data_IF_807398662734
#
_entry.id   IF_807398662734
#
_cell.length_a   1.000
_cell.length_b   1.000
_cell.length_c   1.000
_cell.angle_alpha   90.00
_cell.angle_beta   90.00
_cell.angle_gamma   90.00
#
_symmetry.space_group_name_H-M   'P 1'
#
loop_
_entity.id
_entity.type
_entity.pdbx_description
1 polymer ?
#
# COMPACT_ATOMS: atom_id res chain seq x y z
N UNK A 1 -31.54 28.00 -46.50
CA UNK A 1 -32.64 28.48 -45.35
C UNK A 1 -32.85 27.17 -44.93
N UNK A 2 -33.59 25.92 -45.97
CA UNK A 2 -34.11 24.72 -45.86
C UNK A 2 -33.55 23.89 -45.29
N UNK A 3 -32.29 23.75 -46.29
CA UNK A 3 -31.08 22.60 -45.83
C UNK A 3 -30.49 22.69 -44.93
N UNK A 4 -29.97 24.03 -44.27
CA UNK A 4 -29.08 24.73 -43.17
C UNK A 4 -29.65 24.22 -42.04
N UNK A 5 -31.13 24.56 -41.93
CA UNK A 5 -31.80 24.39 -40.73
C UNK A 5 -32.10 22.47 -40.31
N UNK A 6 -32.26 22.16 -40.93
CA UNK A 6 -32.18 20.55 -41.33
C UNK A 6 -30.41 19.65 -40.76
N UNK A 7 -29.59 20.52 -41.20
CA UNK A 7 -28.61 20.68 -41.03
C UNK A 7 -27.96 20.52 -39.77
N UNK A 8 -28.43 21.76 -39.02
CA UNK A 8 -28.22 22.48 -37.68
C UNK A 8 -29.30 21.47 -36.65
N UNK A 9 -30.23 21.13 -37.11
CA UNK A 9 -30.69 19.98 -36.17
C UNK A 9 -30.34 18.93 -36.29
N UNK A 10 -29.65 18.06 -37.25
CA UNK A 10 -28.79 16.88 -37.00
C UNK A 10 -27.79 16.97 -36.40
N UNK A 11 -26.82 18.19 -37.05
CA UNK A 11 -25.78 18.18 -35.55
C UNK A 11 -26.60 18.61 -34.47
N UNK A 12 -27.11 19.28 -33.71
CA UNK A 12 -27.43 19.28 -31.98
C UNK A 12 -27.85 17.65 -31.92
N UNK A 13 -28.65 16.74 -32.79
CA UNK A 13 -29.47 16.02 -32.26
C UNK A 13 -27.46 15.03 -32.38
N UNK A 14 -26.72 14.63 -33.09
CA UNK A 14 -25.64 14.11 -33.10
C UNK A 14 -24.99 14.62 -31.55
N UNK A 15 -25.20 16.13 -31.35
CA UNK A 15 -24.33 16.19 -30.33
C UNK A 15 -24.80 15.88 -28.84
N UNK A 16 -26.46 15.92 -29.21
CA UNK A 16 -26.51 15.00 -27.79
C UNK A 16 -26.90 13.53 -28.04
N UNK A 17 -26.43 13.27 -28.68
CA UNK A 17 -26.28 11.41 -29.12
C UNK A 17 -24.72 10.91 -28.01
N UNK A 18 -23.95 11.88 -28.89
CA UNK A 18 -22.45 11.83 -28.21
C UNK A 18 -22.45 11.98 -26.81
N UNK A 19 -22.92 13.10 -26.39
CA UNK A 19 -23.11 13.35 -24.98
C UNK A 19 -23.21 12.27 -23.98
N UNK A 20 -24.69 12.00 -24.81
CA UNK A 20 -25.36 10.68 -23.68
C UNK A 20 -24.36 8.95 -23.91
N UNK A 21 -23.68 9.25 -24.77
CA UNK A 21 -22.97 8.41 -25.04
C UNK A 21 -21.57 8.48 -24.13
N UNK A 22 -21.33 9.74 -24.12
CA UNK A 22 -20.01 10.00 -23.33
C UNK A 22 -20.56 10.13 -21.78
N UNK A 23 -21.35 10.50 -21.37
CA UNK A 23 -21.92 10.26 -20.20
C UNK A 23 -22.15 8.64 -19.78
N UNK A 24 -22.84 7.40 -20.50
CA UNK A 24 -22.86 6.21 -20.36
C UNK A 24 -21.44 5.63 -20.51
N UNK A 25 -20.45 5.99 -20.87
CA UNK A 25 -19.49 5.55 -21.17
C UNK A 25 -18.35 5.67 -19.71
N UNK A 26 -18.35 7.13 -19.15
CA UNK A 26 -18.15 7.54 -18.11
C UNK A 26 -18.51 6.77 -16.90
N UNK A 27 -20.13 6.81 -16.60
CA UNK A 27 -20.21 5.67 -15.72
C UNK A 27 -19.81 4.28 -15.59
N UNK A 28 -19.70 3.70 -16.98
CA UNK A 28 -19.28 2.20 -17.03
C UNK A 28 -17.82 2.18 -16.62
N UNK A 29 -17.31 3.21 -16.75
CA UNK A 29 -15.57 3.00 -16.28
C UNK A 29 -15.33 3.28 -14.47
N UNK A 30 -16.65 4.17 -14.15
CA UNK A 30 -16.27 4.57 -13.03
C UNK A 30 -16.66 3.32 -12.18
N UNK A 31 -17.59 2.57 -12.65
CA UNK A 31 -18.11 1.32 -11.85
C UNK A 31 -17.08 0.41 -12.09
N UNK A 32 -16.47 0.18 -13.27
CA UNK A 32 -15.07 -0.71 -12.99
C UNK A 32 -14.54 -0.61 -12.27
N UNK A 33 -13.79 0.89 -12.14
CA UNK A 33 -12.50 1.60 -11.79
C UNK A 33 -12.43 1.31 -10.17
N UNK A 34 -14.31 1.08 -9.87
CA UNK A 34 -14.46 1.23 -8.45
C UNK A 34 -14.40 -0.26 -8.12
N UNK A 35 -14.95 -0.63 -9.29
CA UNK A 35 -15.09 -2.98 -8.43
C UNK A 35 -13.77 -3.01 -8.93
N UNK A 36 -12.61 -2.37 -9.25
CA UNK A 36 -11.34 -2.63 -9.50
C UNK A 36 -10.80 -2.97 -8.16
N UNK A 37 -10.45 -1.71 -7.86
CA UNK A 37 -10.17 -1.62 -6.17
C UNK A 37 -10.86 -1.95 -5.39
N UNK A 38 -11.80 -2.03 -5.65
CA UNK A 38 -12.72 -3.06 -4.74
C UNK A 38 -12.15 -4.26 -4.13
N UNK A 39 -11.98 -5.04 -5.40
CA UNK A 39 -11.36 -6.75 -5.64
C UNK A 39 -9.77 -6.37 -4.88
N UNK A 40 -9.49 -5.30 -4.57
CA UNK A 40 -7.99 -5.65 -4.18
C UNK A 40 -8.12 -5.70 -2.96
N UNK A 41 -8.89 -5.08 -2.36
CA UNK A 41 -8.89 -4.91 -0.91
C UNK A 41 -9.10 -6.04 -0.12
N UNK A 42 -9.93 -7.05 -0.35
CA UNK A 42 -10.01 -8.66 0.17
C UNK A 42 -8.88 -9.39 0.28
N UNK A 43 -8.15 -9.41 -1.97
CA UNK A 43 -7.13 -9.44 -1.37
C UNK A 43 -6.00 -9.15 -0.97
N UNK A 44 -5.80 -7.79 -0.47
CA UNK A 44 -4.72 -7.30 0.32
C UNK A 44 -5.15 -7.53 1.72
N UNK A 45 -6.46 -8.03 2.19
CA UNK A 45 -6.25 -8.33 3.70
C UNK A 45 -5.76 -10.02 4.25
N UNK A 46 -6.03 -10.54 2.89
CA UNK A 46 -5.12 -12.04 2.97
C UNK A 46 -3.66 -11.27 3.21
N UNK A 47 -3.10 -10.79 2.93
CA UNK A 47 -2.01 -10.14 3.09
C UNK A 47 -1.52 -10.03 4.74
N UNK A 48 -2.15 -9.28 5.64
CA UNK A 48 -2.70 -9.76 7.20
C UNK A 48 -2.71 -10.94 7.75
N UNK A 49 -3.86 -11.32 6.99
CA UNK A 49 -4.17 -13.30 7.71
C UNK A 49 -2.98 -13.93 7.19
N UNK A 50 -2.27 -13.60 6.57
CA UNK A 50 -0.83 -14.04 5.83
C UNK A 50 0.18 -14.08 6.91
N UNK A 51 0.36 -12.62 7.78
CA UNK A 51 1.60 -12.03 8.17
C UNK A 51 0.97 -13.18 9.68
N UNK A 52 -0.55 -12.94 10.22
CA UNK A 52 -0.69 -13.17 11.52
C UNK A 52 -0.23 -14.91 11.60
N UNK A 53 -0.73 -15.93 10.39
CA UNK A 53 -0.21 -17.53 10.72
C UNK A 53 1.11 -17.35 10.37
N UNK A 54 1.91 -16.91 9.71
CA UNK A 54 3.11 -16.62 9.36
C UNK A 54 4.07 -16.06 10.94
N UNK A 55 4.12 -15.24 11.49
CA UNK A 55 4.70 -14.95 13.04
C UNK A 55 4.04 -15.81 14.32
N UNK A 56 3.05 -16.29 13.87
CA UNK A 56 2.13 -17.37 14.63
C UNK A 56 2.83 -18.38 14.75
N UNK A 57 3.34 -19.07 13.56
CA UNK A 57 4.03 -20.28 13.34
C UNK A 57 5.61 -20.05 13.50
N UNK A 58 6.21 -18.88 13.42
CA UNK A 58 7.48 -18.64 13.82
C UNK A 58 7.78 -17.99 15.28
N UNK A 59 7.34 -18.34 15.80
CA UNK A 59 7.21 -17.78 17.47
C UNK A 59 7.36 -18.88 18.49
N UNK A 60 7.56 -18.82 19.71
CA UNK A 60 8.07 -20.27 20.72
C UNK A 60 6.10 -20.48 20.93
N UNK A 61 5.78 -21.72 21.54
CA UNK A 61 4.39 -21.66 21.40
C UNK A 61 3.88 -20.81 22.72
N UNK A 62 4.60 -20.43 23.67
CA UNK A 62 4.18 -19.61 25.19
C UNK A 62 3.75 -18.00 24.31
N UNK A 63 4.23 -17.85 23.10
CA UNK A 63 4.29 -16.05 22.35
C UNK A 63 2.85 -16.30 21.50
N UNK A 64 2.62 -17.44 21.23
CA UNK A 64 1.40 -17.41 19.81
C UNK A 64 0.68 -16.68 19.84
N UNK A 65 -0.42 -16.62 20.85
CA UNK A 65 -1.11 -15.58 21.32
C UNK A 65 -1.27 -13.95 21.10
N UNK A 66 0.31 -13.92 21.76
CA UNK A 66 0.84 -12.53 21.96
C UNK A 66 1.27 -12.46 20.67
N UNK A 67 1.46 -12.75 19.95
CA UNK A 67 1.95 -12.02 18.84
C UNK A 67 0.89 -12.64 17.15
N UNK A 68 -0.29 -13.08 17.41
CA UNK A 68 -1.70 -12.93 16.99
C UNK A 68 -2.28 -11.76 17.66
N UNK A 69 -2.55 -11.65 18.30
CA UNK A 69 -2.85 -9.81 18.95
C UNK A 69 -2.39 -8.75 18.84
N UNK A 70 -1.12 -8.82 18.71
CA UNK A 70 -0.32 -7.76 18.35
C UNK A 70 -0.56 -7.71 16.63
N UNK A 71 -0.63 -8.24 16.25
CA UNK A 71 -0.68 -8.29 14.40
C UNK A 71 -2.49 -7.67 14.78
N UNK A 72 -3.18 -7.86 14.96
CA UNK A 72 -4.72 -8.18 14.83
C UNK A 72 -4.68 -6.26 15.33
N UNK A 73 -4.22 -5.97 16.41
CA UNK A 73 -3.96 -4.61 17.25
C UNK A 73 -3.56 -3.44 16.13
N UNK A 74 -1.94 -4.37 15.80
CA UNK A 74 -1.51 -2.96 14.83
C UNK A 74 -2.51 -2.86 13.53
N UNK A 75 -3.12 -3.77 13.06
CA UNK A 75 -3.67 -3.55 12.04
C UNK A 75 -4.71 -2.41 12.15
N UNK A 76 -5.60 -3.06 13.06
CA UNK A 76 -7.22 -2.18 13.93
C UNK A 76 -6.79 -1.08 14.01
N UNK A 77 -5.23 -0.74 14.59
CA UNK A 77 -5.16 1.16 14.72
C UNK A 77 -4.48 1.62 13.57
N UNK A 78 -3.81 1.03 12.91
CA UNK A 78 -3.12 1.33 11.66
C UNK A 78 -4.44 2.09 10.88
N UNK A 79 -5.29 1.62 10.20
CA UNK A 79 -6.71 1.29 9.63
C UNK A 79 -7.59 3.04 10.05
N UNK A 80 -7.46 2.92 11.56
CA UNK A 80 -8.47 4.09 11.99
C UNK A 80 -7.67 5.48 12.11
N UNK A 81 -6.00 5.20 12.35
CA UNK A 81 -5.19 6.51 12.53
C UNK A 81 -4.97 7.19 10.74
N UNK A 82 -5.08 6.28 9.98
CA UNK A 82 -4.66 6.25 8.77
C UNK A 82 -5.64 6.86 8.18
N UNK A 83 -7.38 6.70 8.52
CA UNK A 83 -8.30 7.04 8.62
C UNK A 83 -8.62 8.78 9.34
N UNK A 84 -8.09 8.98 10.20
CA UNK A 84 -8.43 10.30 10.74
C UNK A 84 -6.93 10.75 10.35
N UNK A 85 -5.75 10.63 9.57
CA UNK A 85 -4.53 11.59 9.72
C UNK A 85 -3.74 11.07 8.32
N UNK A 86 -3.49 9.70 8.39
CA UNK A 86 -2.51 8.95 7.02
C UNK A 86 -2.57 9.79 5.88
N UNK A 87 -4.24 9.43 5.47
CA UNK A 87 -5.08 9.68 4.05
C UNK A 87 -4.67 11.08 3.76
N UNK A 88 -5.19 12.75 4.55
CA UNK A 88 -4.77 13.91 4.78
C UNK A 88 -3.39 14.05 4.52
N UNK A 89 -2.04 13.37 5.35
CA UNK A 89 -0.96 13.46 5.27
C UNK A 89 -0.11 13.44 3.92
N UNK A 90 -0.22 12.13 3.37
CA UNK A 90 -0.36 11.67 1.88
C UNK A 90 -0.26 12.88 0.85
N UNK A 91 -1.79 13.68 1.10
CA UNK A 91 -2.00 14.36 -0.05
C UNK A 91 -1.25 16.05 0.64
N UNK A 92 -1.35 16.04 1.65
CA UNK A 92 -0.65 17.28 2.12
C UNK A 92 0.88 17.54 1.95
N UNK A 93 1.85 16.38 1.98
CA UNK A 93 3.20 16.45 1.97
C UNK A 93 4.15 16.30 0.61
N UNK A 94 3.15 16.10 -0.40
CA UNK A 94 4.14 15.57 -1.35
C UNK A 94 5.23 16.39 -1.73
N UNK A 95 5.15 17.42 -1.57
CA UNK A 95 6.18 18.72 -1.86
C UNK A 95 7.29 18.85 -0.29
N UNK A 96 6.86 18.70 0.79
CA UNK A 96 7.43 19.02 2.08
C UNK A 96 8.54 17.81 1.89
N UNK A 97 9.99 18.70 2.77
CA UNK A 97 10.74 19.91 3.07
C UNK A 97 11.09 20.97 2.19
N UNK A 98 11.40 20.12 0.56
CA UNK A 98 12.19 20.21 -0.50
C UNK A 98 11.75 21.78 -0.82
N UNK A 99 10.30 21.80 -1.71
CA UNK A 99 10.07 22.71 -2.10
C UNK A 99 9.31 24.04 -0.97
N UNK A 100 9.12 23.97 0.00
CA UNK A 100 9.51 24.72 0.92
C UNK A 100 10.37 25.61 1.59
N UNK A 101 11.25 24.64 1.33
CA UNK A 101 13.13 25.04 1.88
C UNK A 101 13.61 25.73 0.51
N UNK A 102 13.05 26.49 -1.15
CA UNK A 102 13.75 26.48 -1.70
C UNK A 102 12.43 27.73 -2.18
N UNK A 103 11.44 27.42 -2.56
CA UNK A 103 10.63 28.11 -2.78
C UNK A 103 10.03 29.45 -1.63
N UNK A 104 10.21 29.42 -0.76
CA UNK A 104 10.01 29.92 0.49
C UNK A 104 8.06 29.84 0.77
N UNK A 105 7.79 28.71 0.47
CA UNK A 105 6.43 28.14 0.30
C UNK A 105 6.24 27.67 1.84
N UNK A 106 5.08 27.93 2.72
CA UNK A 106 4.78 27.71 3.70
C UNK A 106 5.37 25.70 4.00
N UNK A 107 4.63 25.62 5.30
CA UNK A 107 4.56 24.13 5.35
C UNK A 107 4.44 22.91 4.63
N UNK A 108 3.47 23.47 4.06
CA UNK A 108 2.55 22.58 3.42
C UNK A 108 2.37 23.36 1.68
N UNK A 109 3.49 24.07 1.39
CA UNK A 109 3.03 24.16 -0.13
C UNK A 109 1.65 24.82 -0.78
N UNK A 110 1.49 25.50 -1.41
CA UNK A 110 -0.10 25.62 -1.74
C UNK A 110 -0.90 25.19 -2.38
N UNK A 111 -0.15 24.33 -3.17
CA UNK A 111 -0.65 22.84 -4.13
C UNK A 111 -1.46 21.88 -3.00
N UNK A 112 -0.35 21.56 -2.34
CA UNK A 112 -0.39 20.79 -0.99
C UNK A 112 -1.68 20.54 -0.28
N UNK A 113 -2.12 21.96 0.33
CA UNK A 113 -3.35 22.26 1.23
C UNK A 113 -4.17 22.60 0.69
N UNK A 114 -4.26 22.83 -1.05
CA UNK A 114 -6.00 23.32 -1.81
C UNK A 114 -5.93 21.34 -2.18
N UNK A 115 -5.10 20.66 -1.91
CA UNK A 115 -5.55 19.41 -2.97
C UNK A 115 -6.21 18.42 -1.02
N UNK A 116 -5.54 18.40 -0.51
CA UNK A 116 -5.58 17.94 1.24
C UNK A 116 -7.17 18.53 1.42
N UNK A 117 -7.57 20.04 1.32
CA UNK A 117 -8.75 20.61 1.62
C UNK A 117 -9.49 19.82 0.41
N UNK A 118 -9.37 19.62 -0.77
CA UNK A 118 -10.54 18.89 -1.84
C UNK A 118 -10.49 17.78 -0.93
N UNK A 119 -9.51 17.45 -0.85
CA UNK A 119 -9.74 15.38 -0.72
C UNK A 119 -10.11 14.80 0.73
N UNK A 120 -9.31 15.43 1.74
CA UNK A 120 -9.58 15.47 3.31
C UNK A 120 -9.20 16.63 3.76
N UNK A 121 -9.98 16.43 4.63
CA UNK A 121 -9.67 18.07 6.12
C UNK A 121 -10.05 16.84 7.35
N UNK A 122 -9.06 16.66 8.24
CA UNK A 122 -9.26 15.87 9.90
C UNK A 122 -10.65 16.73 10.36
N UNK A 123 -10.14 18.27 10.21
CA UNK A 123 -10.96 19.30 11.12
C UNK A 123 -11.55 20.17 10.50
N UNK A 124 -12.25 20.95 10.75
CA UNK A 124 -12.89 22.22 10.42
C UNK A 124 -14.23 22.12 9.39
N UNK A 125 -14.70 22.85 8.68
CA UNK A 125 -15.92 22.84 8.22
C UNK A 125 -16.15 21.72 6.93
N UNK A 126 -15.12 21.25 6.89
CA UNK A 126 -15.30 19.65 5.90
C UNK A 126 -14.50 18.57 6.85
N UNK A 127 -14.96 18.29 8.36
CA UNK A 127 -14.82 17.40 9.17
C UNK A 127 -15.04 16.28 8.90
N UNK A 128 -16.52 16.22 7.87
CA UNK A 128 -17.42 15.53 7.04
C UNK A 128 -16.75 14.20 6.11
N UNK A 129 -15.44 14.96 5.95
CA UNK A 129 -14.27 14.50 4.69
C UNK A 129 -12.90 13.86 5.77
N UNK A 130 -13.48 13.56 6.86
CA UNK A 130 -12.20 12.40 7.31
C UNK A 130 -12.14 11.44 6.45
N UNK A 131 -10.89 10.96 5.90
CA UNK A 131 -10.92 10.19 4.57
C UNK A 131 -10.83 10.34 3.87
N UNK A 132 -11.18 9.42 2.48
CA UNK A 132 -11.84 9.85 0.95
C UNK A 132 -12.89 10.75 1.09
N UNK A 133 -12.97 11.43 -0.03
CA UNK A 133 -14.21 12.16 -0.36
C UNK A 133 -15.12 11.22 -0.68
N UNK A 134 -16.42 11.18 0.04
CA UNK A 134 -17.25 9.93 -0.79
C UNK A 134 -17.88 10.34 -2.06
N UNK A 135 -17.69 11.52 -2.23
CA UNK A 135 -18.51 11.91 -4.03
C UNK A 135 -17.54 11.81 -5.04
N UNK A 136 -16.62 11.16 -4.57
CA UNK A 136 -15.48 10.77 -5.87
C UNK A 136 -15.40 8.85 -5.86
N UNK A 137 -15.96 8.24 -6.41
CA UNK A 137 -16.56 6.99 -6.04
C UNK A 137 -15.31 6.18 -6.38
N UNK A 138 -14.52 6.19 -7.52
CA UNK A 138 -12.66 5.88 -7.02
C UNK A 138 -11.93 5.76 -6.32
N UNK A 139 -11.70 7.26 -5.92
CA UNK A 139 -10.83 7.60 -4.56
C UNK A 139 -11.52 7.08 -3.20
N UNK A 140 -12.78 6.97 -3.20
CA UNK A 140 -13.25 6.28 -1.93
C UNK A 140 -12.68 4.93 -1.54
N UNK A 141 -12.73 4.37 -2.88
CA UNK A 141 -12.09 2.68 -2.92
C UNK A 141 -10.63 2.58 -2.70
N UNK A 142 -10.30 3.37 -3.54
CA UNK A 142 -8.52 3.68 -3.25
C UNK A 142 -8.10 3.76 -2.10
N UNK A 143 -9.08 4.84 -1.25
CA UNK A 143 -8.41 4.88 0.74
C UNK A 143 -8.30 3.38 0.72
N UNK A 144 -9.35 2.33 0.43
CA UNK A 144 -9.41 1.02 1.33
C UNK A 144 -7.99 0.79 1.19
N UNK A 145 -7.79 0.69 -0.41
CA UNK A 145 -6.03 -0.29 -0.98
C UNK A 145 -5.12 0.79 0.12
N UNK A 146 -5.05 2.00 -0.25
CA UNK A 146 -4.12 2.61 0.64
C UNK A 146 -3.50 2.62 2.01
N UNK A 147 -5.15 2.31 2.62
CA UNK A 147 -4.85 2.13 4.27
C UNK A 147 -4.49 0.59 4.15
N UNK A 148 -4.32 0.20 3.41
CA UNK A 148 -3.88 -1.94 3.27
C UNK A 148 -2.21 -1.71 3.31
N UNK A 149 -1.66 -0.75 2.26
CA UNK A 149 -0.20 -0.29 2.26
C UNK A 149 0.10 -0.33 3.81
N UNK A 150 -0.36 0.75 4.34
CA UNK A 150 -0.07 1.40 5.44
C UNK A 150 0.12 0.75 6.37
N UNK A 151 -1.18 -0.55 6.41
CA UNK A 151 -1.29 -1.62 7.67
C UNK A 151 0.12 -2.70 7.30
N UNK A 152 0.35 -3.10 5.77
CA UNK A 152 1.36 -3.72 5.35
C UNK A 152 2.65 -3.44 5.72
N UNK A 153 3.07 -2.18 5.92
CA UNK A 153 4.12 -1.60 6.29
C UNK A 153 4.09 -1.66 7.75
N UNK A 154 3.16 -1.84 8.65
CA UNK A 154 3.14 -1.97 10.04
C UNK A 154 3.44 -3.56 9.86
N UNK A 155 2.79 -4.33 9.11
CA UNK A 155 2.78 -5.82 9.33
C UNK A 155 4.40 -6.21 9.01
N UNK A 156 5.16 -5.74 8.30
CA UNK A 156 6.37 -6.38 7.76
C UNK A 156 7.37 -6.03 8.90
N UNK A 157 6.69 -4.88 9.64
CA UNK A 157 8.07 -4.33 10.92
C UNK A 157 8.18 -5.39 11.88
N UNK A 158 6.61 -5.90 12.19
CA UNK A 158 6.68 -6.49 13.54
C UNK A 158 7.05 -8.04 13.34
N UNK A 159 7.58 -8.78 12.07
CA UNK A 159 8.02 -9.71 12.02
C UNK A 159 9.65 -9.92 12.75
N UNK A 160 10.15 -8.59 12.58
CA UNK A 160 11.49 -8.69 12.99
C UNK A 160 11.57 -8.50 14.42
N UNK A 161 10.41 -8.39 14.82
CA UNK A 161 10.41 -8.11 16.34
C UNK A 161 9.40 -8.75 17.06
N UNK A 162 9.66 -9.87 16.54
CA UNK A 162 9.03 -10.72 16.91
C UNK A 162 9.69 -10.96 18.73
N UNK A 163 8.80 -11.32 19.58
CA UNK A 163 8.64 -12.54 21.23
C UNK A 163 10.16 -10.97 21.73
N UNK A 164 9.98 -9.71 21.26
CA UNK A 164 11.00 -8.64 21.80
C UNK A 164 10.46 -7.19 22.35
N UNK A 165 9.02 -7.30 21.61
CA UNK A 165 8.22 -5.59 21.79
C UNK A 165 6.98 -6.16 22.53
N UNK A 166 6.77 -5.64 23.65
CA UNK A 166 5.87 -5.29 24.33
C UNK A 166 4.33 -4.90 23.42
N UNK A 167 2.99 -5.58 23.64
CA UNK A 167 2.29 -5.26 22.53
C UNK A 167 1.61 -3.41 22.59
N UNK A 168 1.60 -2.99 23.67
CA UNK A 168 1.08 -1.70 23.57
C UNK A 168 2.21 -1.14 23.02
N UNK A 169 3.71 -1.17 23.26
CA UNK A 169 5.01 -0.48 22.53
C UNK A 169 4.62 -0.72 21.05
N UNK A 170 4.50 -1.79 20.36
CA UNK A 170 4.48 -2.06 19.12
C UNK A 170 3.24 -1.61 18.52
N UNK A 171 1.94 -1.42 19.22
CA UNK A 171 0.66 -0.43 18.80
C UNK A 171 1.28 0.74 18.81
N UNK A 172 1.79 1.30 19.33
CA UNK A 172 2.01 2.90 19.20
C UNK A 172 3.36 3.04 17.81
N UNK A 173 4.26 2.15 17.50
CA UNK A 173 4.98 1.89 16.83
C UNK A 173 4.19 1.65 15.57
N UNK A 174 3.46 0.98 15.52
CA UNK A 174 2.58 0.60 14.13
C UNK A 174 1.59 1.63 13.37
N UNK A 175 1.28 2.05 14.39
CA UNK A 175 0.68 3.82 14.21
C UNK A 175 1.41 4.87 13.60
N UNK A 176 2.67 5.06 13.98
CA UNK A 176 3.67 6.00 14.18
C UNK A 176 4.18 5.36 12.56
N UNK A 177 4.43 3.92 12.30
CA UNK A 177 5.21 3.73 10.82
C UNK A 177 3.52 4.09 9.59
N UNK A 178 2.82 3.39 10.06
CA UNK A 178 1.66 3.15 8.79
C UNK A 178 0.93 4.79 8.74
N UNK A 179 0.80 4.99 9.93
CA UNK A 179 0.28 6.33 9.48
C UNK A 179 0.82 7.63 9.78
N UNK A 180 1.97 8.02 10.00
CA UNK A 180 3.16 8.68 9.48
C UNK A 180 4.54 8.79 9.01
N UNK A 181 5.25 7.54 8.96
CA UNK A 181 6.20 7.36 8.63
C UNK A 181 6.68 7.19 7.22
N UNK A 182 5.30 6.29 6.68
CA UNK A 182 5.47 5.26 5.25
C UNK A 182 4.59 6.39 4.77
N UNK A 183 3.80 7.22 5.51
CA UNK A 183 2.34 8.01 4.69
C UNK A 183 3.81 9.38 4.02
N UNK A 184 4.56 9.35 4.58
CA UNK A 184 5.29 11.03 4.44
C UNK A 184 6.21 10.07 3.13
N UNK A 185 6.70 9.39 3.47
CA UNK A 185 7.53 8.58 2.06
C UNK A 185 6.43 7.98 1.49
N UNK A 186 5.50 7.94 1.13
CA UNK A 186 4.68 7.70 -0.10
C UNK A 186 4.29 8.92 -0.46
N UNK A 187 3.83 9.88 0.56
CA UNK A 187 3.79 10.95 -0.38
C UNK A 187 5.05 12.26 -1.34
N UNK A 188 6.13 11.63 -0.85
CA UNK A 188 6.88 12.13 -1.52
C UNK A 188 7.72 11.27 -3.00
N UNK A 189 7.00 10.00 -2.92
CA UNK A 189 7.90 8.73 -3.89
C UNK A 189 6.77 8.01 -4.69
N UNK A 190 5.49 8.30 -4.46
CA UNK A 190 4.03 7.95 -5.24
C UNK A 190 3.03 9.00 -5.45
N UNK A 191 3.13 10.42 -4.98
CA UNK A 191 2.21 11.20 -5.17
C UNK A 191 2.97 11.85 -6.68
N UNK A 192 2.21 12.32 -7.45
CA UNK A 192 2.78 13.08 -9.04
C UNK A 192 3.81 13.89 -8.53
N UNK A 193 3.61 14.85 -7.29
CA UNK A 193 4.24 15.86 -7.60
C UNK A 193 4.70 16.03 -6.18
N UNK A 194 5.05 14.65 -6.34
CA UNK A 194 6.41 14.26 -4.92
C UNK A 194 7.67 14.03 -5.48
N UNK A 195 8.73 15.20 -4.43
CA UNK A 195 9.73 15.62 -4.83
C UNK A 195 10.91 14.62 -5.03
N UNK A 196 10.59 13.28 -4.71
CA UNK A 196 11.79 12.21 -4.76
C UNK A 196 10.99 11.86 -6.01
N UNK A 197 10.26 12.08 -6.76
CA UNK A 197 9.37 11.74 -8.24
C UNK A 197 9.90 12.68 -8.99
N UNK A 198 10.20 14.19 -8.70
CA UNK A 198 9.67 14.99 -9.47
C UNK A 198 11.38 15.68 -9.85
N UNK A 199 12.23 15.66 -8.90
CA UNK A 199 13.55 16.17 -8.50
C UNK A 199 14.58 15.34 -8.99
N UNK A 200 14.21 13.64 -8.78
CA UNK A 200 14.98 12.58 -8.74
C UNK A 200 14.86 11.38 -9.91
N UNK A 201 13.23 11.65 -10.21
CA UNK A 201 13.13 10.41 -11.10
C UNK A 201 12.52 9.12 -10.48
N UNK A 202 12.65 9.04 -9.14
CA UNK A 202 12.20 8.09 -8.13
C UNK A 202 11.33 7.42 -8.89
N UNK A 203 11.23 6.08 -8.85
CA UNK A 203 10.34 4.98 -9.40
C UNK A 203 10.28 3.75 -8.61
N UNK A 204 9.41 3.90 -8.09
CA UNK A 204 8.77 2.18 -7.13
C UNK A 204 7.52 1.56 -7.39
N UNK A 205 7.60 0.94 -8.30
CA UNK A 205 6.15 0.11 -8.77
C UNK A 205 5.43 -0.53 -7.26
N UNK A 206 6.71 -1.82 -7.27
CA UNK A 206 6.02 -2.50 -5.98
C UNK A 206 6.06 -2.76 -4.95
N UNK A 207 6.58 -1.07 -4.63
CA UNK A 207 6.46 -0.82 -2.97
C UNK A 207 7.76 -1.34 -2.93
N UNK A 208 8.77 -1.93 -3.15
CA UNK A 208 10.22 -2.24 -2.61
C UNK A 208 10.95 -1.13 -1.42
N UNK A 209 10.85 0.07 -2.62
CA UNK A 209 11.62 0.94 -1.34
C UNK A 209 10.67 1.82 -0.34
N UNK A 210 9.14 1.89 -0.89
CA UNK A 210 8.54 2.57 -0.30
C UNK A 210 7.60 2.11 1.12
N UNK A 211 7.34 0.39 1.09
CA UNK A 211 6.74 -0.02 1.81
C UNK A 211 7.94 -0.73 2.17
N UNK A 212 8.43 -1.82 1.92
CA UNK A 212 9.50 -2.81 2.44
C UNK A 212 10.44 -2.03 2.93
N UNK A 213 11.19 -1.32 2.28
CA UNK A 213 12.53 -0.61 2.51
C UNK A 213 12.54 0.12 4.03
N UNK A 214 11.50 1.12 4.10
CA UNK A 214 10.59 1.97 5.26
C UNK A 214 10.15 1.17 6.10
N UNK A 215 9.71 -0.32 6.27
CA UNK A 215 9.41 -0.72 7.08
C UNK A 215 10.51 -1.41 7.40
N UNK A 216 11.61 -2.20 7.03
CA UNK A 216 12.46 -2.37 7.58
C UNK A 216 13.77 -2.13 8.00
N UNK A 217 13.97 -0.78 7.32
CA UNK A 217 14.68 0.39 8.19
C UNK A 217 14.16 1.16 9.51
N UNK A 218 12.82 1.32 9.44
CA UNK A 218 12.02 1.23 10.96
C UNK A 218 12.46 0.53 12.18
N UNK A 219 12.04 -1.42 11.45
CA UNK A 219 12.48 -2.06 12.36
C UNK A 219 13.76 -2.36 13.00
N UNK A 220 14.84 -1.32 12.00
CA UNK A 220 15.98 -2.08 11.98
C UNK A 220 16.77 -0.59 13.13
N UNK A 221 16.19 0.36 13.42
CA UNK A 221 15.69 1.44 14.13
C UNK A 221 15.28 1.14 15.38
N UNK A 222 14.57 0.17 15.86
CA UNK A 222 13.55 -0.46 17.05
C UNK A 222 14.50 -1.39 17.30
N UNK A 223 15.44 -2.36 16.66
CA UNK A 223 16.29 -3.30 17.41
C UNK A 223 17.33 -3.21 17.60
N UNK A 224 18.02 -1.79 17.43
CA UNK A 224 19.49 -1.78 17.98
C UNK A 224 19.00 -0.96 19.31
N UNK A 225 17.97 -0.97 19.77
CA UNK A 225 17.26 -0.85 20.75
C UNK A 225 16.93 -1.64 21.88
N UNK A 226 16.31 -3.12 21.21
CA UNK A 226 15.43 -3.55 21.57
C UNK A 226 16.33 -5.13 22.07
N UNK A 227 17.61 -4.99 20.71
CA UNK A 227 18.26 -6.20 21.38
C UNK A 227 18.33 -7.43 20.66
N UNK A 228 18.83 -8.50 20.85
CA UNK A 228 18.26 -9.95 20.45
C UNK A 228 17.30 -10.83 21.39
N UNK A 229 16.53 -11.69 21.08
CA UNK A 229 15.35 -12.56 21.61
C UNK A 229 16.19 -13.27 22.74
N UNK A 230 15.56 -12.98 23.57
CA UNK A 230 15.94 -13.69 25.18
C UNK A 230 16.24 -15.29 24.72
N UNK A 231 17.65 -15.86 25.02
CA UNK A 231 18.08 -16.96 24.84
C UNK A 231 19.01 -17.13 23.40
N UNK A 232 18.81 -15.88 22.29
CA UNK A 232 19.67 -16.02 21.29
C UNK A 232 21.01 -16.17 21.47
N UNK A 233 22.17 -15.34 22.62
CA UNK A 233 23.45 -16.31 22.85
C UNK A 233 23.94 -16.26 24.30
N UNK A 234 24.60 -17.09 24.06
CA UNK A 234 25.06 -17.89 25.52
C UNK A 234 25.79 -17.09 25.66
N UNK A 235 26.83 -17.22 26.98
CA UNK A 235 27.27 -16.34 27.39
C UNK A 235 29.15 -16.55 26.75
N UNK A 236 29.24 -17.29 25.80
CA UNK A 236 30.31 -17.17 25.04
C UNK A 236 29.83 -16.63 23.88
N UNK A 237 29.06 -16.07 23.28
CA UNK A 237 28.60 -15.21 22.43
C UNK A 237 27.98 -16.41 21.28
N UNK A 238 27.87 -17.34 21.20
CA UNK A 238 27.27 -18.56 20.53
C UNK A 238 26.32 -18.44 20.56
N UNK A 239 25.30 -18.45 19.03
CA UNK A 239 24.15 -18.17 18.66
C UNK A 239 23.44 -19.40 19.04
N UNK A 240 22.58 -19.35 19.33
CA UNK A 240 21.41 -20.32 19.65
C UNK A 240 20.49 -20.58 18.31
N UNK A 241 20.06 -21.50 17.96
CA UNK A 241 18.92 -21.54 16.89
C UNK A 241 17.47 -21.79 17.63
N UNK A 242 16.78 -20.74 17.62
CA UNK A 242 15.33 -20.18 18.30
C UNK A 242 14.63 -20.65 17.07
N UNK A 243 13.80 -22.02 16.92
CA UNK A 243 12.82 -22.41 15.94
C UNK A 243 11.82 -21.87 16.34
N UNK A 244 10.79 -21.52 14.99
CA UNK A 244 9.07 -21.67 15.20
C UNK A 244 8.68 -22.69 15.95
N UNK A 245 7.51 -23.07 16.36
CA UNK A 245 6.74 -24.13 16.85
C UNK A 245 5.55 -24.71 15.77
N UNK A 246 5.62 -24.10 14.76
CA UNK A 246 4.82 -24.75 13.56
C UNK A 246 5.12 -24.23 12.28
N UNK A 247 5.63 -25.00 11.68
CA UNK A 247 6.16 -24.16 10.32
C UNK A 247 4.79 -24.55 9.46
N UNK A 248 4.22 -25.56 9.53
CA UNK A 248 3.38 -25.72 8.44
C UNK A 248 1.94 -24.70 8.69
N UNK A 249 2.03 -24.19 9.93
CA UNK A 249 1.32 -22.39 9.64
C UNK A 249 2.01 -21.67 8.99
N UNK A 250 3.14 -21.78 9.70
CA UNK A 250 4.22 -20.45 8.65
C UNK A 250 4.26 -20.23 6.84
N UNK A 251 4.23 -22.09 6.84
CA UNK A 251 3.82 -22.38 5.06
C UNK A 251 2.64 -21.23 4.87
N UNK A 252 1.55 -22.12 5.40
CA UNK A 252 0.00 -21.40 5.00
C UNK A 252 -0.22 -19.94 4.76
N UNK A 253 0.80 -19.10 6.29
CA UNK A 253 0.38 -18.11 6.31
C UNK A 253 1.07 -17.40 4.71
N UNK A 254 2.34 -17.95 4.53
CA UNK A 254 2.91 -17.34 3.43
C UNK A 254 2.42 -17.60 2.25
N UNK A 255 1.49 -18.05 1.92
CA UNK A 255 0.89 -18.78 0.68
C UNK A 255 -0.02 -17.96 0.75
N UNK A 256 -0.77 -17.24 2.15
CA UNK A 256 -1.92 -16.45 1.82
C UNK A 256 -1.19 -14.74 1.88
N UNK A 257 -0.11 -14.69 1.97
CA UNK A 257 0.68 -13.37 1.99
C UNK A 257 0.74 -12.83 0.62
N UNK A 258 1.29 -14.57 -0.46
CA UNK A 258 1.24 -14.86 -2.27
C UNK A 258 0.37 -14.25 -2.50
N UNK A 259 -0.78 -14.86 -2.23
CA UNK A 259 -2.23 -14.69 -2.93
C UNK A 259 -2.74 -13.08 -2.56
N UNK A 260 -2.52 -12.26 -1.36
CA UNK A 260 -2.53 -11.04 -1.25
C UNK A 260 -1.71 -10.15 -2.28
N UNK A 261 -0.46 -10.41 -2.71
CA UNK A 261 0.43 -10.29 -3.65
C UNK A 261 -0.11 -9.38 -4.67
N UNK A 262 -1.18 -9.94 -5.49
CA UNK A 262 -1.85 -9.99 -6.33
C UNK A 262 -2.82 -8.92 -6.29
N UNK A 263 -3.01 -8.85 -5.10
CA UNK A 263 -4.19 -7.71 -5.03
C UNK A 263 -2.95 -6.11 -4.70
N UNK A 264 -2.25 -6.33 -4.13
CA UNK A 264 -1.45 -5.20 -3.27
C UNK A 264 -0.77 -4.89 -4.64
N UNK A 265 -0.01 -5.18 -5.91
CA UNK A 265 0.25 -5.25 -6.62
C UNK A 265 -0.95 -4.86 -8.07
N UNK A 266 -1.78 -5.30 -7.89
CA UNK A 266 -2.89 -4.78 -8.63
C UNK A 266 -3.49 -3.04 -8.59
N UNK A 267 -3.17 -3.17 -7.26
CA UNK A 267 -3.63 -1.79 -6.65
C UNK A 267 -2.90 -0.97 -6.48
N UNK A 268 -1.55 -1.17 -7.05
CA UNK A 268 -0.32 -0.17 -7.81
C UNK A 268 -0.45 0.28 -8.98
N UNK A 269 -1.48 -0.64 -10.02
CA UNK A 269 -1.78 -0.10 -11.36
C UNK A 269 -2.88 1.29 -11.35
N UNK A 270 -2.65 2.35 -11.67
CA UNK A 270 -3.50 3.45 -11.77
C UNK A 270 -4.14 3.23 -13.50
N UNK A 271 -5.63 3.66 -13.09
CA UNK A 271 -6.32 3.66 -14.72
C UNK A 271 -6.21 4.81 -15.02
N UNK A 272 -5.61 5.00 -16.17
CA UNK A 272 -5.38 6.26 -17.16
C UNK A 272 -6.92 6.86 -17.46
N UNK A 273 -6.78 8.56 -17.77
CA UNK A 273 -7.63 8.94 -18.08
C UNK A 273 -8.44 9.99 -16.97
N UNK A 274 -9.23 10.79 -17.35
CA UNK A 274 -10.17 11.51 -16.66
C UNK A 274 -11.80 10.53 -16.71
N UNK A 275 -11.62 10.76 -15.05
CA UNK A 275 -12.73 9.32 -14.77
C UNK A 275 -12.36 8.47 -14.87
N UNK A 276 -10.83 7.65 -14.47
CA UNK A 276 -10.29 6.50 -14.85
C UNK A 276 -10.50 5.85 -16.16
N UNK A 277 -10.88 5.64 -17.23
CA UNK A 277 -11.16 5.49 -18.33
C UNK A 277 -9.77 4.21 -18.74
N UNK A 278 -10.25 3.19 -18.89
CA UNK A 278 -9.52 1.95 -19.44
C UNK A 278 -9.14 1.51 -21.00
N UNK A 279 -9.05 2.80 -21.73
CA UNK A 279 -8.94 3.02 -23.31
C UNK A 279 -7.27 3.40 -23.44
N UNK A 280 -7.73 2.69 -24.66
CA UNK A 280 -6.02 2.42 -25.49
C UNK A 280 -5.40 2.03 -25.09
N UNK A 281 -4.14 2.14 -24.16
CA UNK A 281 -2.70 1.56 -23.99
C UNK A 281 -2.82 0.60 -22.67
N UNK A 282 -4.28 0.76 -22.08
CA UNK A 282 -4.17 -0.14 -21.06
C UNK A 282 -4.06 0.61 -19.52
N UNK A 283 -3.62 0.18 -18.34
CA UNK A 283 -3.51 0.52 -17.03
C UNK A 283 -1.70 1.07 -17.06
N UNK A 284 -1.64 2.10 -15.90
CA UNK A 284 -0.16 2.58 -16.10
C UNK A 284 0.08 2.49 -14.55
N UNK A 285 1.29 2.29 -14.24
CA UNK A 285 2.21 2.48 -12.97
C UNK A 285 1.36 3.98 -12.59
N UNK A 286 1.55 4.33 -11.34
CA UNK A 286 1.74 5.91 -10.94
C UNK A 286 2.38 6.78 -11.70
N UNK A 287 3.39 6.32 -12.34
CA UNK A 287 4.47 7.26 -12.93
C UNK A 287 4.32 7.17 -14.43
N UNK A 288 3.01 6.77 -14.79
CA UNK A 288 2.67 6.86 -15.77
C UNK A 288 3.20 5.88 -17.21
N UNK A 289 4.49 4.56 -16.29
CA UNK A 289 4.43 3.53 -17.29
C UNK A 289 3.47 2.80 -17.60
N UNK A 290 3.48 2.59 -19.15
CA UNK A 290 2.41 1.05 -19.17
C UNK A 290 2.77 -0.08 -18.55
N UNK A 291 1.69 -0.83 -18.30
CA UNK A 291 1.49 -2.13 -17.63
C UNK A 291 0.34 -2.55 -17.41
N UNK A 292 0.21 -4.22 -17.99
CA UNK A 292 -0.69 -5.12 -18.12
C UNK A 292 -0.73 -6.04 -17.02
N UNK A 293 -1.80 -6.44 -16.38
CA UNK A 293 -2.56 -7.51 -15.36
C UNK A 293 -1.84 -9.10 -15.68
N UNK A 294 -1.70 -9.19 -17.34
CA UNK A 294 -0.65 -10.40 -17.67
C UNK A 294 0.75 -10.42 -17.50
N UNK A 295 1.11 -8.98 -17.73
CA UNK A 295 2.46 -9.16 -17.18
C UNK A 295 2.87 -8.69 -15.82
N UNK A 296 1.91 -8.25 -14.86
CA UNK A 296 1.73 -8.38 -13.48
C UNK A 296 1.97 -9.58 -12.88
N UNK A 297 0.82 -10.90 -13.44
CA UNK A 297 0.78 -11.88 -13.27
C UNK A 297 2.12 -12.85 -13.16
N UNK A 298 2.77 -12.76 -14.68
CA UNK A 298 3.77 -13.89 -14.93
C UNK A 298 4.31 -13.17 -14.01
N UNK A 299 5.31 -11.88 -13.90
CA UNK A 299 6.29 -11.55 -12.78
C UNK A 299 6.00 -11.88 -11.31
N UNK A 300 4.75 -11.69 -11.01
CA UNK A 300 4.45 -12.75 -9.76
C UNK A 300 4.95 -13.79 -9.50
N UNK A 301 4.39 -14.22 -10.65
CA UNK A 301 4.64 -15.87 -10.25
C UNK A 301 5.82 -16.36 -10.15
N UNK A 302 7.06 -16.01 -11.22
CA UNK A 302 7.86 -16.35 -12.10
C UNK A 302 9.12 -15.94 -10.47
N UNK A 303 8.94 -14.28 -10.52
CA UNK A 303 9.34 -14.07 -9.05
C UNK A 303 9.16 -14.93 -7.74
N UNK A 304 8.19 -15.30 -7.56
CA UNK A 304 7.92 -16.38 -6.62
C UNK A 304 8.29 -17.83 -6.33
N UNK A 305 8.41 -18.27 -7.47
CA UNK A 305 9.39 -19.18 -8.46
C UNK A 305 10.46 -19.54 -8.40
N UNK A 306 11.08 -18.11 -8.80
CA UNK A 306 12.48 -18.30 -9.00
C UNK A 306 13.03 -18.00 -7.57
N UNK A 307 12.06 -17.42 -6.60
CA UNK A 307 12.94 -16.98 -5.52
C UNK A 307 12.66 -18.80 -4.51
N UNK A 308 11.77 -18.97 -4.58
CA UNK A 308 11.58 -20.60 -4.04
C UNK A 308 12.65 -21.69 -4.63
N UNK A 309 12.70 -21.76 -6.06
CA UNK A 309 13.86 -22.73 -6.47
C UNK A 309 14.67 -22.36 -6.59
N UNK A 310 15.47 -20.82 -6.14
CA UNK A 310 16.58 -20.33 -5.64
C UNK A 310 17.30 -20.67 -4.36
N UNK A 311 17.00 -20.60 -3.54
CA UNK A 311 16.65 -20.92 -2.03
C UNK A 311 16.92 -22.16 -1.98
N UNK A 312 16.05 -23.24 -2.38
CA UNK A 312 16.19 -24.85 -2.46
C UNK A 312 17.47 -25.06 -3.10
N UNK A 313 18.07 -24.56 -3.93
CA UNK A 313 19.07 -24.97 -4.39
C UNK A 313 20.87 -24.92 -3.60
N UNK A 314 20.16 -23.56 -3.20
CA UNK A 314 21.41 -23.09 -2.11
C UNK A 314 21.47 -23.49 -1.20
N UNK A 315 20.36 -23.53 -0.21
CA UNK A 315 20.07 -23.90 1.25
C UNK A 315 19.44 -25.02 1.63
N UNK A 316 18.49 -25.66 1.05
CA UNK A 316 17.73 -27.12 0.91
C UNK A 316 16.85 -26.52 2.60
N UNK A 317 17.12 -25.52 2.55
CA UNK A 317 16.53 -25.33 4.35
C UNK A 317 15.15 -25.04 4.22
N UNK A 318 14.09 -25.94 4.36
CA UNK A 318 12.60 -25.36 4.67
C UNK A 318 11.90 -23.62 4.51
N UNK A 319 12.71 -23.27 5.29
CA UNK A 319 12.21 -21.78 6.00
C UNK A 319 13.07 -21.11 4.95
N UNK A 320 13.77 -20.77 4.63
CA UNK A 320 14.48 -20.51 2.95
C UNK A 320 14.06 -20.30 2.10
N UNK A 321 13.47 -21.69 1.97
CA UNK A 321 12.74 -21.85 0.67
C UNK A 321 11.38 -21.11 0.41
N UNK A 322 11.21 -21.09 1.91
CA UNK A 322 9.51 -20.40 2.09
C UNK A 322 9.76 -19.00 1.54
N UNK A 323 11.13 -18.47 2.62
CA UNK A 323 10.81 -16.76 2.49
C UNK A 323 11.56 -16.83 1.17
N UNK A 324 11.85 -17.22 0.66
CA UNK A 324 12.25 -16.70 -0.76
C UNK A 324 11.42 -16.41 -1.96
N UNK A 325 10.19 -16.75 -1.58
CA UNK A 325 9.14 -16.64 -2.73
C UNK A 325 8.71 -14.79 -1.95
N UNK A 326 9.41 -14.41 -1.06
CA UNK A 326 8.99 -12.97 -0.46
C UNK A 326 10.01 -11.96 -1.25
#
# INVERSE_FOLDING_TARGET
>A
KKGEIVLEDQILALTAELAAVKSAAQVTNTMFAEAYYYLTIPLMVLIHAGFLLYEMGQTRVANVLSSGIKNLLAFAFTIVTFYLFGWWFYWALPTFPVTSLVSGAGFMGTSGLEYASAIALPWGESAQYMGPNMGDHASGVFWGAFALFAATTASIASGALIERIQTVGWVICAIVLGSFAWVVAAAWGWHADGWLVTEFGFHDFGAAGLVHAVAGFFALGILLNLGPRVGKFNADGSANKIAGHNIPLTITGLMLIIVGFFGFLMACIILPGEGWSWYGDGGATIYGTPITLSALAFNVCLAASGGIIGAWVFTRDPFWMMSGCL
#
